data_IF_793297559778
#
_entry.id   IF_793297559778
#
_cell.length_a   1.000
_cell.length_b   1.000
_cell.length_c   1.000
_cell.angle_alpha   90.00
_cell.angle_beta   90.00
_cell.angle_gamma   90.00
#
_symmetry.space_group_name_H-M   'P 1'
#
loop_
_entity.id
_entity.type
_entity.pdbx_description
1 polymer ?
#
# COMPACT_ATOMS: atom_id res chain seq x y z
N UNK A 1 -10.85 18.08 -14.88
CA UNK A 1 -10.08 19.26 -16.41
C UNK A 1 -10.18 18.55 -17.37
N UNK A 2 -8.71 17.73 -17.69
CA UNK A 2 -8.20 17.27 -19.14
C UNK A 2 -9.20 16.08 -19.81
N UNK A 3 -10.09 15.18 -18.96
CA UNK A 3 -11.48 14.66 -19.59
C UNK A 3 -12.34 15.67 -20.22
N UNK A 4 -12.96 16.83 -19.71
CA UNK A 4 -13.90 17.29 -20.10
C UNK A 4 -12.80 18.47 -21.76
N UNK A 5 -11.35 18.50 -21.28
CA UNK A 5 -11.26 18.96 -22.43
C UNK A 5 -11.03 18.39 -23.68
N UNK A 6 -10.49 17.70 -23.60
CA UNK A 6 -10.81 16.40 -24.86
C UNK A 6 -12.12 16.22 -24.81
N UNK A 7 -13.24 15.94 -24.01
CA UNK A 7 -14.58 16.18 -24.49
C UNK A 7 -15.55 16.59 -25.65
N UNK A 8 -14.63 18.20 -25.15
CA UNK A 8 -15.05 19.74 -25.63
C UNK A 8 -14.54 19.88 -26.87
N UNK A 9 -13.18 19.32 -27.42
CA UNK A 9 -12.04 19.27 -28.18
C UNK A 9 -13.01 18.22 -29.57
N UNK A 10 -13.17 17.20 -28.84
CA UNK A 10 -14.20 16.01 -29.66
C UNK A 10 -15.42 16.21 -30.02
N UNK A 11 -16.30 17.63 -29.47
CA UNK A 11 -17.36 18.03 -30.11
C UNK A 11 -16.89 19.60 -30.99
N UNK A 12 -15.66 19.46 -31.08
CA UNK A 12 -15.69 20.50 -31.82
C UNK A 12 -15.86 21.95 -31.43
N UNK A 13 -15.10 21.94 -30.16
CA UNK A 13 -14.42 23.53 -29.59
C UNK A 13 -12.76 23.08 -29.72
N UNK A 14 -12.52 23.93 -30.44
CA UNK A 14 -11.49 24.35 -30.78
C UNK A 14 -10.85 25.28 -30.21
N UNK A 15 -11.27 26.48 -29.17
CA UNK A 15 -11.06 27.47 -28.88
C UNK A 15 -9.75 27.63 -27.43
N UNK A 16 -8.74 27.67 -27.45
CA UNK A 16 -8.21 27.73 -26.40
C UNK A 16 -8.64 27.91 -24.92
N UNK A 17 -8.83 28.92 -25.19
CA UNK A 17 -9.24 30.23 -24.05
C UNK A 17 -10.57 29.50 -22.94
N UNK A 18 -11.38 28.78 -24.39
CA UNK A 18 -12.85 28.11 -23.94
C UNK A 18 -12.32 26.53 -22.76
N UNK A 19 -11.61 25.88 -23.88
CA UNK A 19 -10.90 25.05 -23.30
C UNK A 19 -9.64 25.17 -21.90
N UNK A 20 -9.20 26.03 -21.68
CA UNK A 20 -8.50 26.61 -20.68
C UNK A 20 -9.85 26.61 -19.47
N UNK A 21 -10.78 27.35 -19.75
CA UNK A 21 -11.48 27.21 -18.61
C UNK A 21 -12.48 26.81 -17.54
N UNK A 22 -12.12 25.25 -18.53
CA UNK A 22 -12.93 23.93 -18.27
C UNK A 22 -11.58 23.34 -16.96
N UNK A 23 -10.24 24.13 -16.61
CA UNK A 23 -9.73 24.00 -15.82
C UNK A 23 -10.07 24.17 -14.25
N UNK A 24 -9.76 23.30 -13.30
CA UNK A 24 -10.26 22.41 -11.94
C UNK A 24 -8.88 22.41 -11.15
N UNK A 25 -9.33 23.14 -9.69
CA UNK A 25 -7.99 22.84 -8.90
C UNK A 25 -6.96 23.19 -8.99
N UNK A 26 -5.63 22.62 -8.86
CA UNK A 26 -4.18 23.46 -9.25
C UNK A 26 -4.09 23.87 -10.76
N UNK A 27 -4.69 23.08 -12.23
CA UNK A 27 -4.68 23.76 -13.42
C UNK A 27 -5.61 24.87 -13.38
N UNK A 28 -6.07 25.66 -12.55
CA UNK A 28 -6.62 26.67 -12.49
C UNK A 28 -5.34 28.56 -12.73
N UNK A 29 -4.36 27.66 -11.28
CA UNK A 29 -3.44 28.90 -11.77
C UNK A 29 -2.20 28.73 -12.85
N UNK A 30 -2.73 27.52 -13.77
CA UNK A 30 -1.79 26.84 -14.99
C UNK A 30 -2.61 27.95 -16.45
N UNK A 31 -3.71 28.02 -16.24
CA UNK A 31 -4.73 28.85 -17.57
C UNK A 31 -3.60 29.56 -18.54
N UNK A 32 -2.48 29.73 -18.25
CA UNK A 32 -1.64 30.98 -19.41
C UNK A 32 -1.24 29.63 -20.44
N UNK A 33 -0.78 28.63 -19.47
CA UNK A 33 0.17 27.70 -19.97
C UNK A 33 -0.18 26.93 -20.82
N UNK A 34 -1.39 26.04 -20.11
CA UNK A 34 -2.82 25.66 -20.77
C UNK A 34 -3.40 26.46 -22.54
N UNK A 35 -3.68 27.56 -22.47
CA UNK A 35 -3.66 28.10 -23.63
C UNK A 35 -3.19 27.91 -24.43
N UNK A 36 -1.20 28.48 -24.57
CA UNK A 36 -0.44 28.19 -25.08
C UNK A 36 -0.81 26.81 -25.36
N UNK A 37 -0.50 25.76 -24.71
CA UNK A 37 -0.42 23.88 -24.81
C UNK A 37 -1.18 24.03 -25.91
N UNK A 38 -2.53 24.30 -25.80
CA UNK A 38 -4.21 23.70 -26.66
C UNK A 38 -4.08 24.55 -27.86
N UNK A 39 -3.22 25.70 -28.19
CA UNK A 39 -3.03 26.07 -29.23
C UNK A 39 -2.31 25.65 -30.14
N UNK A 40 -2.85 24.84 -31.38
CA UNK A 40 -2.36 23.92 -32.44
C UNK A 40 -3.70 23.56 -32.92
N UNK A 41 -3.36 23.03 -34.21
CA UNK A 41 -3.92 22.64 -35.44
C UNK A 41 -4.66 21.19 -35.10
N UNK A 42 -5.69 21.24 -34.67
CA UNK A 42 -6.96 20.03 -34.44
C UNK A 42 -7.68 20.12 -35.47
N UNK A 43 -7.99 18.86 -36.35
CA UNK A 43 -8.99 19.03 -37.63
C UNK A 43 -9.85 17.84 -37.48
N UNK A 44 -10.76 17.77 -38.07
CA UNK A 44 -12.20 16.64 -37.65
C UNK A 44 -11.36 15.27 -37.53
N UNK A 45 -10.75 14.87 -37.73
CA UNK A 45 -9.95 13.46 -37.87
C UNK A 45 -9.32 13.35 -36.86
N UNK A 46 -8.45 14.05 -35.85
CA UNK A 46 -8.46 13.82 -34.53
C UNK A 46 -9.49 13.92 -33.52
N UNK A 47 -10.36 14.62 -33.97
CA UNK A 47 -11.77 14.73 -32.84
C UNK A 47 -12.57 13.38 -32.84
N UNK A 48 -12.46 12.42 -34.09
CA UNK A 48 -13.02 11.77 -34.49
C UNK A 48 -12.01 10.62 -33.64
N UNK A 49 -11.32 10.43 -33.87
CA UNK A 49 -10.47 9.42 -33.31
C UNK A 49 -10.26 9.73 -31.68
N UNK A 50 -10.04 11.13 -31.05
CA UNK A 50 -10.70 11.17 -29.75
C UNK A 50 -11.62 10.55 -29.38
N UNK A 51 -12.84 10.84 -30.05
CA UNK A 51 -14.12 10.44 -29.92
C UNK A 51 -14.09 8.58 -29.56
N UNK A 52 -13.61 7.77 -30.40
CA UNK A 52 -13.09 6.66 -30.29
C UNK A 52 -12.34 6.51 -29.14
N UNK A 53 -11.18 6.87 -29.04
CA UNK A 53 -10.23 6.08 -27.44
C UNK A 53 -11.12 6.85 -26.42
N UNK A 54 -11.87 7.76 -26.23
CA UNK A 54 -12.82 8.13 -25.15
C UNK A 54 -14.02 6.68 -24.90
N UNK A 55 -14.47 6.93 -25.73
CA UNK A 55 -15.63 5.77 -25.74
C UNK A 55 -15.18 4.55 -25.13
N UNK A 56 -13.98 3.90 -25.84
CA UNK A 56 -12.89 2.61 -25.21
C UNK A 56 -12.65 2.84 -24.21
N UNK A 57 -12.16 3.96 -23.42
CA UNK A 57 -11.97 4.09 -22.17
C UNK A 57 -13.22 4.28 -21.46
N UNK A 58 -13.87 4.69 -21.63
CA UNK A 58 -15.30 4.75 -20.81
C UNK A 58 -15.98 2.91 -20.77
N UNK A 59 -15.70 2.17 -21.94
CA UNK A 59 -16.49 1.07 -21.91
C UNK A 59 -15.51 0.34 -21.37
N UNK A 60 -14.12 0.43 -20.49
CA UNK A 60 -13.21 -0.35 -20.06
C UNK A 60 -13.72 -0.17 -18.47
N UNK A 61 -14.02 1.15 -18.42
CA UNK A 61 -14.21 2.07 -17.46
C UNK A 61 -15.50 1.60 -16.55
N UNK A 62 -16.54 0.98 -17.24
CA UNK A 62 -17.86 0.06 -16.73
C UNK A 62 -17.64 -1.20 -16.90
N UNK A 63 -16.52 -1.68 -17.57
CA UNK A 63 -16.70 -3.44 -17.63
C UNK A 63 -15.79 -3.52 -16.06
N UNK A 64 -14.81 -3.19 -16.00
CA UNK A 64 -14.00 -2.66 -14.44
C UNK A 64 -14.89 -2.94 -13.47
N UNK A 65 -15.75 -1.65 -12.94
CA UNK A 65 -16.41 -1.36 -12.38
C UNK A 65 -17.92 -2.26 -11.83
N UNK A 66 -18.64 -3.09 -13.51
CA UNK A 66 -18.95 -3.81 -13.43
C UNK A 66 -18.57 -5.51 -12.69
N UNK A 67 -17.57 -5.71 -13.01
CA UNK A 67 -16.54 -7.05 -12.98
C UNK A 67 -16.08 -6.77 -10.84
N UNK A 68 -15.69 -5.27 -10.80
CA UNK A 68 -15.78 -5.01 -9.12
C UNK A 68 -16.82 -4.91 -8.51
N UNK A 69 -18.20 -4.88 -8.63
CA UNK A 69 -19.40 -5.33 -7.94
C UNK A 69 -19.54 -6.73 -8.06
N UNK A 70 -19.21 -7.59 -9.10
CA UNK A 70 -19.50 -8.90 -8.98
C UNK A 70 -18.64 -9.66 -7.97
N UNK A 71 -16.91 -9.17 -8.21
CA UNK A 71 -16.42 -9.89 -6.74
C UNK A 71 -16.82 -9.32 -5.72
N UNK A 72 -17.03 -8.38 -5.49
CA UNK A 72 -17.72 -7.82 -4.01
C UNK A 72 -19.01 -8.94 -3.92
N UNK A 73 -19.37 -9.11 -4.71
CA UNK A 73 -20.92 -9.75 -4.57
C UNK A 73 -21.11 -11.35 -4.08
N UNK A 74 -19.75 -11.83 -4.73
CA UNK A 74 -18.93 -13.05 -4.67
C UNK A 74 -18.43 -13.36 -3.45
N UNK A 75 -17.73 -12.67 -2.86
CA UNK A 75 -16.62 -12.15 -1.70
C UNK A 75 -17.57 -12.33 -0.57
N UNK A 76 -18.98 -11.42 -0.49
CA UNK A 76 -19.66 -11.46 0.41
C UNK A 76 -20.26 -12.56 0.43
N UNK A 77 -21.07 -13.14 -0.54
CA UNK A 77 -21.76 -14.87 -0.67
C UNK A 77 -20.82 -15.71 0.16
N UNK A 78 -19.48 -15.81 -0.45
CA UNK A 78 -18.12 -16.79 0.15
C UNK A 78 -18.43 -16.77 1.87
N UNK A 79 -18.12 -15.51 2.23
CA UNK A 79 -17.76 -14.89 3.99
C UNK A 79 -18.91 -15.64 4.20
N UNK A 80 -20.27 -15.34 3.81
CA UNK A 80 -21.35 -15.80 4.83
C UNK A 80 -21.38 -15.32 5.71
N UNK A 81 -22.27 -15.60 6.88
CA UNK A 81 -22.55 -15.04 8.31
C UNK A 81 -21.20 -15.27 9.23
N UNK A 82 -20.22 -16.19 8.97
CA UNK A 82 -19.20 -16.90 9.54
C UNK A 82 -18.22 -15.61 9.27
N UNK A 83 -18.03 -14.83 8.22
CA UNK A 83 -17.57 -12.96 8.51
C UNK A 83 -17.44 -11.68 7.62
N UNK A 84 -18.77 -11.41 8.64
CA UNK A 84 -19.39 -10.54 8.62
C UNK A 84 -18.24 -9.31 8.20
N UNK A 85 -18.68 -7.89 7.14
CA UNK A 85 -18.11 -7.30 6.92
C UNK A 85 -16.24 -7.24 6.82
N UNK A 86 -16.20 -8.63 6.28
CA UNK A 86 -14.81 -9.14 5.71
C UNK A 86 -14.00 -8.49 5.13
N UNK A 87 -14.32 -7.48 4.14
CA UNK A 87 -13.72 -6.73 3.29
C UNK A 87 -13.49 -4.92 3.87
N UNK A 88 -14.63 -5.01 4.95
CA UNK A 88 -14.60 -3.83 5.68
C UNK A 88 -13.12 -4.22 6.77
N UNK A 89 -13.53 -5.08 7.28
CA UNK A 89 -12.35 -5.33 8.37
C UNK A 89 -11.10 -5.57 7.81
N UNK A 90 -10.73 -6.09 6.36
CA UNK A 90 -9.06 -6.13 5.82
C UNK A 90 -9.18 -4.40 5.14
N UNK A 91 -9.74 -3.95 4.78
CA UNK A 91 -9.89 -2.45 4.44
C UNK A 91 -9.32 -1.03 5.56
N UNK A 92 -9.78 -1.62 6.71
CA UNK A 92 -9.23 -1.14 8.14
C UNK A 92 -8.23 -0.90 8.16
N UNK A 93 -6.99 -1.87 7.73
CA UNK A 93 -5.78 -2.15 7.76
C UNK A 93 -4.83 -1.02 6.95
N UNK A 94 -4.42 -0.29 7.43
CA UNK A 94 -3.56 1.41 6.45
C UNK A 94 -2.83 0.21 5.28
N UNK A 95 -2.88 1.26 4.21
CA UNK A 95 -2.60 0.98 2.79
C UNK A 95 -2.87 -0.28 2.39
N UNK A 96 -4.39 -0.89 3.20
CA UNK A 96 -4.56 -1.96 2.19
C UNK A 96 -6.35 -1.35 1.87
N UNK A 97 -6.64 -0.97 0.50
CA UNK A 97 -7.98 -0.44 -0.09
C UNK A 97 -8.64 -2.15 -0.78
N UNK A 98 -9.87 -1.84 -0.78
CA UNK A 98 -11.28 -2.40 -1.33
C UNK A 98 -10.33 -3.61 -2.22
N UNK A 99 -9.57 -3.18 -3.61
CA UNK A 99 -9.27 -3.79 -4.34
C UNK A 99 -7.75 -4.56 -3.89
N UNK A 100 -7.07 -4.23 -3.05
CA UNK A 100 -5.77 -5.19 -2.24
C UNK A 100 -6.57 -6.24 -1.30
N UNK A 101 -7.79 -5.71 -0.54
CA UNK A 101 -8.79 -6.82 0.09
C UNK A 101 -8.89 -7.86 -0.44
N UNK A 102 -9.05 -7.65 -1.94
CA UNK A 102 -9.71 -8.76 -2.70
C UNK A 102 -9.18 -9.72 -3.71
N UNK A 103 -7.91 -9.08 -3.80
CA UNK A 103 -6.65 -9.97 -3.90
C UNK A 103 -6.26 -11.02 -2.84
N UNK A 104 -5.85 -10.08 -1.49
CA UNK A 104 -5.37 -10.94 -0.43
C UNK A 104 -6.58 -12.17 -0.49
N UNK A 105 -7.76 -11.84 -0.60
CA UNK A 105 -8.65 -13.19 -0.28
C UNK A 105 -8.78 -14.24 -1.55
N UNK A 106 -8.73 -13.42 -2.72
CA UNK A 106 -8.76 -14.14 -4.04
C UNK A 106 -7.54 -15.14 -3.82
N UNK A 107 -6.50 -14.82 -3.34
CA UNK A 107 -4.75 -15.50 -3.72
C UNK A 107 -4.89 -16.46 -2.10
N UNK A 108 -5.10 -16.52 -0.77
CA UNK A 108 -5.20 -17.04 0.28
C UNK A 108 -6.38 -17.69 0.64
N UNK A 109 -7.43 -17.65 -0.10
CA UNK A 109 -8.50 -17.79 0.51
C UNK A 109 -9.40 -17.75 1.99
N UNK A 110 -10.55 -18.21 2.41
CA UNK A 110 -10.77 -17.81 3.76
C UNK A 110 -10.71 -18.81 4.46
N UNK A 111 -10.39 -19.71 4.41
CA UNK A 111 -9.77 -21.22 5.48
C UNK A 111 -8.66 -20.90 5.40
N UNK A 112 -8.22 -20.50 6.91
CA UNK A 112 -6.96 -20.27 7.50
C UNK A 112 -6.21 -22.00 7.99
N UNK A 113 -7.23 -22.40 8.55
CA UNK A 113 -6.49 -23.90 8.56
C UNK A 113 -5.46 -24.27 7.78
N UNK A 114 -5.88 -24.18 6.81
CA UNK A 114 -4.58 -24.56 5.56
C UNK A 114 -3.35 -23.66 6.19
N UNK A 115 -3.46 -23.14 7.15
CA UNK A 115 -2.03 -22.13 7.50
C UNK A 115 -2.19 -21.79 8.95
N UNK A 116 -1.86 -22.80 9.77
CA UNK A 116 -1.88 -22.83 11.15
C UNK A 116 -1.29 -22.05 12.02
N UNK A 117 -0.36 -21.34 11.36
CA UNK A 117 0.14 -19.90 11.98
C UNK A 117 0.04 -19.00 11.28
N UNK A 118 0.04 -17.47 11.10
CA UNK A 118 0.49 -16.35 10.30
C UNK A 118 2.04 -16.83 9.50
N UNK A 119 3.08 -17.60 10.46
CA UNK A 119 4.10 -17.62 9.87
C UNK A 119 4.58 -18.57 9.02
N UNK A 120 3.67 -19.42 8.79
CA UNK A 120 2.90 -20.56 7.88
C UNK A 120 2.56 -19.88 6.66
N UNK A 121 1.70 -19.27 6.91
CA UNK A 121 1.39 -18.10 5.63
C UNK A 121 2.14 -17.20 4.83
N UNK A 122 3.54 -16.73 5.71
CA UNK A 122 4.46 -15.61 5.19
C UNK A 122 5.23 -16.12 4.12
N UNK A 123 5.50 -17.38 4.97
CA UNK A 123 6.13 -18.23 4.37
C UNK A 123 6.21 -18.78 3.03
N UNK A 124 4.72 -19.30 2.90
CA UNK A 124 4.27 -19.83 1.95
C UNK A 124 4.04 -18.54 0.77
N UNK A 125 3.51 -17.65 1.14
CA UNK A 125 3.76 -15.66 0.36
C UNK A 125 5.07 -15.34 -0.14
N UNK A 126 6.33 -16.19 0.91
CA UNK A 126 7.87 -15.72 0.24
C UNK A 126 8.11 -14.10 1.06
N UNK A 127 7.50 -14.06 1.77
CA UNK A 127 7.86 -12.81 2.37
C UNK A 127 8.66 -12.90 3.63
N UNK A 128 9.20 -13.83 4.22
CA UNK A 128 10.62 -14.39 5.07
C UNK A 128 11.79 -14.22 3.71
N UNK A 129 13.04 -13.69 4.33
CA UNK A 129 14.11 -13.93 3.86
C UNK A 129 14.48 -15.18 4.20
N UNK A 130 14.96 -15.80 2.82
CA UNK A 130 15.90 -17.17 3.19
C UNK A 130 16.99 -17.34 3.60
N UNK A 131 17.56 -18.18 4.74
CA UNK A 131 18.21 -18.12 5.83
C UNK A 131 19.34 -19.07 4.51
N UNK A 132 20.75 -19.07 4.33
CA UNK A 132 21.51 -19.60 3.36
C UNK A 132 22.74 -19.42 4.74
N UNK A 133 22.66 -21.13 5.11
CA UNK A 133 24.09 -21.58 5.85
C UNK A 133 24.62 -22.47 5.27
N UNK A 134 26.60 -21.77 5.16
CA UNK A 134 27.41 -22.83 4.52
C UNK A 134 28.14 -22.81 6.09
N UNK A 135 28.35 -24.19 6.27
CA UNK A 135 29.46 -24.22 7.56
C UNK A 135 28.90 -23.39 8.73
N UNK A 136 29.81 -22.71 8.98
CA UNK A 136 29.67 -21.66 10.35
C UNK A 136 29.30 -20.10 9.87
N UNK A 137 29.08 -20.30 8.72
CA UNK A 137 28.67 -19.14 7.91
C UNK A 137 27.14 -19.00 8.05
N UNK A 138 26.51 -18.25 8.19
CA UNK A 138 25.18 -18.04 8.36
C UNK A 138 24.66 -16.52 7.64
N UNK A 139 24.42 -16.43 6.58
CA UNK A 139 24.03 -15.57 5.66
C UNK A 139 22.22 -15.52 5.71
N UNK A 140 21.62 -14.03 5.64
CA UNK A 140 20.29 -13.85 4.91
C UNK A 140 20.16 -13.77 3.75
N UNK A 141 19.92 -14.58 2.89
CA UNK A 141 19.21 -14.68 1.65
C UNK A 141 18.19 -13.63 1.18
N UNK A 142 17.72 -13.82 -0.45
CA UNK A 142 16.65 -13.00 -0.80
C UNK A 142 15.72 -13.61 -0.58
N UNK A 143 14.37 -13.04 -0.60
CA UNK A 143 13.05 -13.31 -0.26
C UNK A 143 12.91 -14.05 -1.58
N UNK A 144 11.75 -15.29 -1.68
CA UNK A 144 11.61 -16.51 -2.89
C UNK A 144 10.72 -15.58 -3.56
N UNK A 145 10.33 -15.86 -5.05
CA UNK A 145 9.62 -15.45 -6.08
C UNK A 145 7.84 -15.30 -5.23
N UNK A 146 7.73 -16.69 -4.85
CA UNK A 146 6.07 -16.32 -4.09
C UNK A 146 4.96 -16.33 -5.41
N UNK A 147 3.38 -16.06 -4.63
CA UNK A 147 2.62 -15.41 -5.55
C UNK A 147 2.95 -14.27 -6.06
N UNK A 148 2.95 -13.49 -7.36
CA UNK A 148 3.45 -12.65 -7.87
C UNK A 148 1.81 -11.17 -7.64
N UNK A 149 0.82 -11.83 -7.90
CA UNK A 149 -0.66 -11.01 -7.35
C UNK A 149 -0.50 -10.78 -6.14
N UNK A 150 -0.53 -11.55 -5.47
CA UNK A 150 -0.11 -11.00 -3.79
C UNK A 150 0.55 -10.34 -3.02
N UNK A 151 2.18 -10.38 -3.61
CA UNK A 151 3.33 -9.82 -3.65
C UNK A 151 3.14 -8.25 -4.40
N UNK A 152 2.82 -8.24 -5.38
CA UNK A 152 2.22 -6.81 -5.98
C UNK A 152 1.00 -6.15 -4.89
N UNK A 153 -0.14 -6.60 -4.45
CA UNK A 153 -1.16 -5.50 -3.68
C UNK A 153 -0.45 -5.08 -2.48
N UNK A 154 0.47 -6.74 -2.07
CA UNK A 154 0.82 -5.95 -0.66
C UNK A 154 1.94 -5.28 -0.34
N UNK A 155 2.58 -4.90 -1.86
CA UNK A 155 3.53 -3.83 -1.60
C UNK A 155 3.17 -2.62 -2.04
N UNK A 156 2.36 -2.89 -2.64
CA UNK A 156 1.49 -1.27 -2.91
C UNK A 156 0.49 -0.66 -1.83
N UNK A 157 -0.02 -1.91 -0.99
CA UNK A 157 -0.17 -2.08 0.37
C UNK A 157 0.68 -1.04 1.53
N UNK A 158 1.97 -1.86 1.43
CA UNK A 158 3.20 -1.24 2.12
C UNK A 158 3.52 0.12 2.03
N UNK A 159 3.45 0.21 0.63
CA UNK A 159 4.15 1.44 0.06
C UNK A 159 3.06 3.15 0.76
N UNK A 160 1.85 2.30 0.48
CA UNK A 160 0.62 3.58 0.70
C UNK A 160 0.56 3.93 2.68
N UNK A 161 0.78 2.44 3.55
CA UNK A 161 0.50 2.53 4.73
C UNK A 161 2.06 3.11 5.65
N UNK A 162 3.15 3.22 4.37
CA UNK A 162 4.45 3.95 5.07
C UNK A 162 4.23 5.66 4.76
N UNK A 163 3.22 5.79 4.52
CA UNK A 163 2.68 7.86 4.28
C UNK A 163 2.06 7.95 5.52
N UNK A 164 1.46 6.88 6.57
CA UNK A 164 0.83 7.20 7.23
C UNK A 164 0.97 7.18 8.43
N UNK A 165 1.09 7.94 9.68
CA UNK A 165 1.31 8.14 11.35
C UNK A 165 0.44 7.24 12.20
N UNK A 166 0.44 5.94 11.15
CA UNK A 166 0.34 4.55 12.24
C UNK A 166 1.27 3.60 12.56
N UNK A 167 1.02 2.15 13.14
CA UNK A 167 2.34 1.49 13.92
C UNK A 167 2.64 1.16 12.30
N UNK A 168 1.77 0.61 11.18
CA UNK A 168 3.07 0.40 9.91
C UNK A 168 3.75 1.48 9.32
N UNK A 169 3.37 2.69 9.44
CA UNK A 169 4.33 3.89 8.92
C UNK A 169 5.33 3.82 10.12
N UNK A 170 5.58 3.88 11.32
CA UNK A 170 6.31 3.80 11.77
C UNK A 170 7.37 2.53 12.08
N UNK A 171 6.80 1.52 11.90
CA UNK A 171 8.00 0.42 11.57
C UNK A 171 8.36 0.60 9.96
N UNK A 172 7.82 1.27 8.97
CA UNK A 172 8.47 1.63 7.91
C UNK A 172 9.15 2.44 7.93
N UNK A 173 9.11 3.82 8.79
CA UNK A 173 10.53 4.82 9.12
C UNK A 173 11.25 4.21 9.72
N UNK A 174 11.17 3.27 10.89
CA UNK A 174 12.31 2.57 11.78
C UNK A 174 12.92 1.92 11.07
N UNK A 175 12.55 0.77 9.85
CA UNK A 175 13.39 -0.44 9.20
C UNK A 175 14.11 0.50 7.87
N UNK A 176 13.48 1.52 7.75
CA UNK A 176 14.06 2.25 6.62
C UNK A 176 15.60 2.94 6.77
N UNK A 177 15.70 3.41 7.75
CA UNK A 177 16.86 3.87 8.28
C UNK A 177 18.35 3.14 8.15
N UNK A 178 18.06 1.90 8.40
CA UNK A 178 18.91 0.86 8.93
C UNK A 178 19.06 -0.39 7.32
N UNK A 179 17.95 -0.47 6.78
CA UNK A 179 17.92 -1.77 5.81
C UNK A 179 17.47 -1.30 4.48
N UNK A 180 17.43 0.00 4.45
CA UNK A 180 16.96 0.96 2.84
C UNK A 180 15.54 0.43 3.10
N UNK A 181 15.00 0.88 1.34
CA UNK A 181 13.23 1.44 1.06
C UNK A 181 12.71 -0.49 0.95
N UNK A 182 13.57 -1.42 0.30
CA UNK A 182 12.64 -2.13 -0.40
C UNK A 182 12.51 -3.45 0.73
N UNK A 183 13.75 -3.44 1.49
CA UNK A 183 13.84 -4.46 2.95
C UNK A 183 12.60 -3.52 3.81
N UNK A 184 12.39 -2.27 3.93
CA UNK A 184 11.22 -1.42 4.48
C UNK A 184 10.13 -2.34 4.59
N UNK A 185 9.85 -2.38 2.58
CA UNK A 185 8.41 -2.65 2.15
C UNK A 185 7.94 -3.81 2.48
N UNK A 186 9.02 -4.64 2.07
CA UNK A 186 8.93 -6.39 2.59
C UNK A 186 8.45 -6.58 4.03
N UNK A 187 9.05 -5.90 5.27
CA UNK A 187 9.29 -6.00 6.05
C UNK A 187 7.37 -5.45 6.58
N UNK A 188 6.92 -4.47 6.14
CA UNK A 188 5.97 -3.77 6.32
C UNK A 188 4.69 -4.41 5.32
N UNK A 189 5.06 -5.39 4.64
CA UNK A 189 4.12 -6.17 3.45
C UNK A 189 3.64 -7.18 4.18
N UNK A 190 4.72 -8.18 5.17
CA UNK A 190 4.72 -9.19 5.99
C UNK A 190 3.66 -8.81 7.11
N UNK A 191 3.81 -7.60 7.56
CA UNK A 191 3.17 -7.42 8.86
C UNK A 191 1.74 -7.42 8.39
N UNK A 192 1.44 -6.59 7.08
CA UNK A 192 -0.11 -6.69 6.84
C UNK A 192 -0.77 -8.19 6.64
N UNK A 193 -0.09 -8.99 6.54
CA UNK A 193 -0.39 -10.35 5.37
C UNK A 193 -0.54 -11.17 6.95
N UNK A 194 -0.11 -11.07 8.27
CA UNK A 194 0.20 -11.67 9.49
C UNK A 194 -1.22 -10.45 10.16
N UNK A 195 -1.19 -9.20 9.64
CA UNK A 195 -2.76 -8.71 10.57
C UNK A 195 -4.16 -9.86 9.80
N UNK A 196 -3.75 -9.83 8.27
CA UNK A 196 -4.89 -10.08 7.36
C UNK A 196 -5.13 -12.08 8.34
N UNK A 197 -4.29 -12.54 8.32
CA UNK A 197 -4.39 -13.56 8.84
C UNK A 197 -4.77 -13.77 10.28
N UNK A 198 -4.70 -13.26 10.87
CA UNK A 198 -5.33 -12.99 12.58
C UNK A 198 -6.96 -12.28 12.09
N UNK A 199 -7.52 -11.44 11.36
CA UNK A 199 -8.20 -10.90 10.65
C UNK A 199 -9.82 -12.26 10.50
N UNK A 200 -8.66 -12.89 9.61
CA UNK A 200 -9.70 -13.71 8.76
C UNK A 200 -9.66 -15.03 9.92
N UNK A 201 -8.78 -15.83 11.00
CA UNK A 201 -8.57 -16.63 11.72
C UNK A 201 -9.49 -16.21 12.57
N UNK A 202 -9.74 -15.39 12.81
CA UNK A 202 -10.77 -15.00 14.10
C UNK A 202 -11.99 -13.63 13.53
N UNK A 203 -12.93 -13.81 12.99
CA UNK A 203 -13.97 -13.31 12.56
C UNK A 203 -14.97 -12.07 13.62
N UNK A 204 -14.37 -12.65 14.59
CA UNK A 204 -15.38 -11.21 15.95
C UNK A 204 -13.89 -10.21 16.38
N UNK A 205 -12.83 -10.66 15.72
CA UNK A 205 -11.47 -9.70 16.35
C UNK A 205 -11.25 -8.21 15.56
N UNK A 206 -11.84 -7.33 15.58
CA UNK A 206 -11.51 -5.81 15.02
C UNK A 206 -10.34 -5.55 14.66
N UNK A 207 -9.77 -4.86 13.56
CA UNK A 207 -8.53 -4.09 13.52
C UNK A 207 -8.34 -3.17 14.42
N UNK A 208 -7.41 -2.95 14.97
CA UNK A 208 -6.94 -1.77 15.76
C UNK A 208 -5.69 -1.60 15.58
N UNK A 209 -5.06 -0.11 15.04
CA UNK A 209 -3.82 0.39 14.94
C UNK A 209 -3.10 0.58 16.28
N UNK A 210 -1.88 -0.10 16.61
CA UNK A 210 -1.09 0.36 17.59
C UNK A 210 -0.81 1.69 18.33
N UNK A 211 -1.13 2.20 16.91
CA UNK A 211 -0.14 3.85 17.03
C UNK A 211 1.18 3.78 16.58
N UNK A 212 1.63 5.29 16.33
CA UNK A 212 2.72 5.37 15.42
C UNK A 212 4.04 5.43 16.59
N UNK A 213 3.42 5.61 18.51
CA UNK A 213 4.41 5.74 19.36
C UNK A 213 4.25 3.89 19.85
N UNK A 214 3.61 3.24 19.40
CA UNK A 214 4.03 2.12 19.73
C UNK A 214 5.27 1.30 20.49
N UNK A 215 6.15 1.66 19.24
CA UNK A 215 7.34 1.33 19.43
C UNK A 215 8.51 1.90 20.31
N UNK A 216 8.05 3.13 20.66
CA UNK A 216 8.55 4.12 22.06
C UNK A 216 8.14 3.60 23.11
N UNK A 217 6.40 3.21 23.46
CA UNK A 217 6.18 2.87 24.78
C UNK A 217 6.56 1.46 25.05
N UNK A 218 7.01 0.66 23.77
CA UNK A 218 7.71 -0.80 24.29
C UNK A 218 9.42 -1.09 24.07
N UNK A 219 10.17 0.06 24.05
CA UNK A 219 10.76 0.25 24.06
C UNK A 219 11.98 -0.58 25.51
N UNK A 220 12.62 -1.69 25.51
CA UNK A 220 13.56 -1.60 26.13
C UNK A 220 14.13 -1.02 26.89
N UNK A 221 13.85 -0.30 27.82
CA UNK A 221 15.01 1.11 28.07
C UNK A 221 16.01 0.62 28.91
N UNK A 222 16.38 -0.46 29.47
CA UNK A 222 17.84 -0.89 30.07
C UNK A 222 18.47 -1.30 29.26
N UNK A 223 17.85 -2.04 27.87
CA UNK A 223 18.60 -2.76 26.88
C UNK A 223 19.37 -1.29 25.84
N UNK A 224 18.39 -0.24 25.95
CA UNK A 224 18.63 0.95 24.87
C UNK A 224 19.62 2.00 25.60
N UNK A 225 19.66 1.63 26.90
CA UNK A 225 20.61 2.88 27.98
C UNK A 225 22.17 1.87 27.79
N UNK A 226 21.99 0.87 27.56
CA UNK A 226 23.19 -0.18 27.22
C UNK A 226 24.22 -0.41 26.16
N UNK A 227 23.01 0.10 25.52
CA UNK A 227 23.58 0.33 23.94
C UNK A 227 24.13 1.52 23.67
N UNK A 228 23.39 3.00 24.05
CA UNK A 228 24.20 4.13 23.83
C UNK A 228 25.27 4.58 24.39
N UNK A 229 25.07 3.89 25.92
CA UNK A 229 26.76 4.27 26.81
C UNK A 229 27.64 3.36 25.82
N UNK A 230 27.68 2.04 25.34
CA UNK A 230 28.33 1.52 25.12
C UNK A 230 28.98 2.36 23.17
N UNK A 231 27.99 2.90 22.77
CA UNK A 231 28.14 3.91 21.42
C UNK A 231 28.52 5.37 21.84
N UNK A 232 28.69 5.68 23.08
CA UNK A 232 29.29 7.04 23.44
C UNK A 232 30.96 6.64 23.65
N UNK A 233 31.10 5.75 24.80
CA UNK A 233 32.53 5.04 24.88
C UNK A 233 33.01 4.42 23.76
N UNK A 234 32.54 3.89 22.65
CA UNK A 234 33.21 3.54 21.36
C UNK A 234 33.68 4.75 20.75
N UNK A 235 33.02 5.90 20.94
CA UNK A 235 33.58 7.52 20.34
C UNK A 235 34.26 8.19 21.42
N UNK A 236 34.82 7.50 22.67
CA UNK A 236 36.02 8.48 23.48
C UNK A 236 35.69 8.61 24.61
N UNK A 237 33.99 8.50 24.96
CA UNK A 237 33.70 9.40 26.05
C UNK A 237 33.79 8.63 27.07
N UNK A 238 33.95 9.20 28.05
CA UNK A 238 33.26 8.22 29.53
C UNK A 238 32.47 8.74 29.71
N UNK A 239 31.46 7.53 30.18
CA UNK A 239 29.52 7.78 30.39
C UNK A 239 29.94 7.13 31.79
N UNK A 240 28.85 8.43 32.72
CA UNK A 240 28.40 7.94 34.11
C UNK A 240 27.01 8.19 34.09
N UNK A 241 26.01 7.71 34.47
CA UNK A 241 24.51 7.80 34.54
C UNK A 241 23.94 7.91 35.96
N UNK A 242 23.60 8.85 35.80
CA UNK A 242 22.01 9.41 37.17
C UNK A 242 21.43 9.20 36.64
N UNK A 243 20.10 8.85 37.70
CA UNK A 243 18.90 8.64 37.54
C UNK A 243 18.05 9.73 37.30
N UNK A 244 17.68 10.33 36.47
CA UNK A 244 16.74 11.43 36.59
C UNK A 244 15.47 11.61 38.00
N UNK A 245 15.79 12.27 38.55
CA UNK A 245 15.12 12.46 40.07
C UNK A 245 13.47 12.66 39.45
N UNK A 246 12.76 12.12 39.66
CA UNK A 246 11.18 12.63 39.42
C UNK A 246 10.59 13.91 39.66
#
# INVERSE_FOLDING_TARGET
>A
SGRAMMDALAAGQHHPRTLADLAKGSLVHKKPALIEALTGQFEDHHGQLLRVLLDTVDHYTRQIQHLDQRITALLAELAGPHHPDLLARLDAIPGVGPATAQVILAEIGLDMSRFPTPEHLVSWAKLCPRTIQSGAKNTTGPTGRGNPWLKGALGEAANAAARTDTFLGARYRRIVKRRGHAKALVAVARSILVIAWHLLNDPDTPYHDLGADWHHRHLNTARRTRDLVRQLQALGHQVTLQPATA
#
